data_IF_502121167426
#
_entry.id   IF_502121167426
#
_cell.length_a   1.000
_cell.length_b   1.000
_cell.length_c   1.000
_cell.angle_alpha   90.00
_cell.angle_beta   90.00
_cell.angle_gamma   90.00
#
_symmetry.space_group_name_H-M   'P 1'
#
loop_
_entity.id
_entity.type
_entity.pdbx_description
1 polymer ?
#
# COMPACT_ATOMS: atom_id res chain seq x y z
N UNK A 1 -22.62 68.90 27.52
CA UNK A 1 -22.21 67.86 27.02
C UNK A 1 -20.82 67.35 27.34
N UNK A 2 -19.88 67.39 28.13
CA UNK A 2 -18.35 68.10 27.97
C UNK A 2 -17.66 66.49 27.88
N UNK A 3 -17.21 66.30 26.95
CA UNK A 3 -16.38 65.16 26.09
C UNK A 3 -14.87 65.44 27.04
N UNK A 4 -14.73 64.81 28.46
CA UNK A 4 -13.51 64.93 29.35
C UNK A 4 -12.26 64.43 28.54
N UNK A 5 -10.94 65.05 28.04
CA UNK A 5 -10.28 64.58 27.19
C UNK A 5 -9.43 63.46 28.17
N UNK A 6 -9.11 62.45 27.82
CA UNK A 6 -8.85 60.80 28.54
C UNK A 6 -7.40 61.12 28.17
N UNK A 7 -6.08 62.42 27.01
CA UNK A 7 -5.56 62.15 26.34
C UNK A 7 -4.34 61.54 26.82
N UNK A 8 -4.07 61.87 28.05
CA UNK A 8 -2.90 61.51 29.15
C UNK A 8 -2.95 60.04 29.21
N UNK A 9 -3.80 59.43 30.00
CA UNK A 9 -3.99 57.86 30.15
C UNK A 9 -3.86 57.28 29.15
N UNK A 10 -4.51 57.50 28.44
CA UNK A 10 -4.20 56.54 26.64
C UNK A 10 -2.61 56.72 25.69
N UNK A 11 -2.47 57.62 25.91
CA UNK A 11 -0.86 57.70 25.80
C UNK A 11 -0.17 56.49 26.67
N UNK A 12 0.23 56.90 28.00
CA UNK A 12 0.75 55.69 28.97
C UNK A 12 0.02 54.57 28.66
N UNK A 13 -1.03 54.14 28.19
CA UNK A 13 -1.24 52.35 28.19
C UNK A 13 -0.95 52.29 26.81
N UNK A 14 -0.82 52.58 25.74
CA UNK A 14 0.04 53.00 24.40
C UNK A 14 1.58 52.15 24.55
N UNK A 15 1.87 53.25 25.28
CA UNK A 15 3.58 53.08 25.60
C UNK A 15 3.95 51.67 26.42
N UNK A 16 3.24 50.92 27.04
CA UNK A 16 2.86 49.88 27.54
C UNK A 16 2.68 48.87 26.73
N UNK A 17 1.53 48.67 26.21
CA UNK A 17 0.81 48.28 25.75
C UNK A 17 2.13 47.53 23.85
N UNK A 18 2.37 48.60 24.13
CA UNK A 18 2.65 48.25 22.32
C UNK A 18 4.29 47.43 21.98
N UNK A 19 5.75 47.83 23.24
CA UNK A 19 6.29 46.77 23.78
C UNK A 19 5.81 45.24 23.85
N UNK A 20 5.05 45.23 24.99
CA UNK A 20 4.11 43.85 25.16
C UNK A 20 3.51 43.35 23.89
N UNK A 21 2.87 43.89 22.83
CA UNK A 21 2.39 43.08 21.75
C UNK A 21 3.27 43.13 20.94
N UNK A 22 4.65 43.65 20.64
CA UNK A 22 5.66 43.40 19.46
C UNK A 22 6.91 42.36 20.61
N UNK A 23 6.52 41.81 22.29
CA UNK A 23 7.18 40.85 22.62
C UNK A 23 6.40 39.30 22.34
N UNK A 24 5.28 39.41 22.20
CA UNK A 24 3.98 38.33 22.16
C UNK A 24 4.56 38.48 20.94
N UNK A 25 4.32 39.21 19.92
CA UNK A 25 5.00 38.64 18.10
C UNK A 25 5.69 38.08 17.80
N UNK A 26 6.88 38.66 18.56
CA UNK A 26 8.23 38.00 17.92
C UNK A 26 8.70 36.52 18.63
N UNK A 27 8.02 36.47 20.21
CA UNK A 27 7.54 35.12 20.19
C UNK A 27 6.03 34.42 20.16
N UNK A 28 5.39 34.24 19.07
CA UNK A 28 4.70 33.73 18.42
C UNK A 28 5.52 33.32 17.24
N UNK A 29 6.44 34.29 16.49
CA UNK A 29 6.92 33.84 15.14
C UNK A 29 7.86 32.53 15.97
N UNK A 30 9.04 32.59 17.05
CA UNK A 30 9.83 31.25 17.22
C UNK A 30 8.86 30.32 17.97
N UNK A 31 7.60 30.81 18.12
CA UNK A 31 7.09 29.65 18.43
C UNK A 31 6.16 28.76 17.47
N UNK A 32 5.95 29.04 16.32
CA UNK A 32 5.81 29.00 14.37
C UNK A 32 7.08 28.23 14.32
N UNK A 33 8.17 28.83 14.38
CA UNK A 33 9.28 27.76 13.91
C UNK A 33 9.94 26.62 14.58
N UNK A 34 9.24 26.70 15.79
CA UNK A 34 9.58 25.60 16.81
C UNK A 34 8.75 24.51 16.47
N UNK A 35 6.94 25.17 15.74
CA UNK A 35 6.36 23.90 15.55
C UNK A 35 7.02 23.31 14.31
N UNK A 36 7.27 23.94 13.08
CA UNK A 36 7.64 23.67 11.91
C UNK A 36 8.94 22.83 11.92
N UNK A 37 10.07 23.39 12.60
CA UNK A 37 11.18 22.53 12.97
C UNK A 37 10.60 21.06 13.77
N UNK A 38 9.64 20.62 14.17
CA UNK A 38 8.92 19.81 15.08
C UNK A 38 8.50 18.17 13.82
N UNK A 39 7.62 19.76 12.82
CA UNK A 39 7.24 19.04 11.54
C UNK A 39 8.02 18.39 11.09
N UNK A 40 8.89 19.31 10.44
CA UNK A 40 10.53 18.93 9.77
C UNK A 40 11.05 17.92 10.66
N UNK A 41 11.32 18.12 11.73
CA UNK A 41 12.26 16.39 12.23
C UNK A 41 11.56 15.37 12.07
N UNK A 42 9.84 15.60 12.49
CA UNK A 42 9.32 13.92 12.16
C UNK A 42 9.38 13.49 10.85
N UNK A 43 9.06 13.80 9.98
CA UNK A 43 8.87 13.80 8.78
C UNK A 43 10.34 13.57 7.94
N UNK A 44 11.84 13.93 8.59
CA UNK A 44 13.23 13.28 8.46
C UNK A 44 13.38 12.15 8.98
N UNK A 45 13.23 11.98 10.49
CA UNK A 45 13.46 10.87 11.09
C UNK A 45 12.61 9.36 10.17
N UNK A 46 11.05 10.43 10.23
CA UNK A 46 10.39 9.01 9.89
C UNK A 46 11.19 8.46 8.67
N UNK A 47 11.25 9.07 7.15
CA UNK A 47 12.01 8.92 5.94
C UNK A 47 13.11 8.22 5.68
N UNK A 48 14.07 8.48 7.18
CA UNK A 48 15.16 8.01 7.12
C UNK A 48 14.74 6.86 8.09
N UNK A 49 14.33 6.39 8.85
CA UNK A 49 13.68 5.51 9.35
C UNK A 49 13.23 4.53 8.72
N UNK A 50 12.15 4.70 7.17
CA UNK A 50 11.94 3.49 6.55
C UNK A 50 12.50 3.34 5.56
N UNK A 51 14.08 4.54 4.90
CA UNK A 51 14.95 4.24 4.15
C UNK A 51 15.43 3.25 4.49
N UNK A 52 15.90 2.94 6.24
CA UNK A 52 17.07 1.82 6.80
C UNK A 52 16.37 0.79 6.92
N UNK A 53 14.85 0.59 7.02
CA UNK A 53 13.98 -0.71 6.88
C UNK A 53 13.84 -1.18 5.95
N UNK A 54 13.92 -0.71 4.61
CA UNK A 54 13.85 -0.83 3.21
C UNK A 54 15.15 -1.44 2.89
N UNK A 55 16.19 -0.59 3.08
CA UNK A 55 17.21 -1.67 2.51
C UNK A 55 17.57 -2.82 3.65
N UNK A 56 17.22 -2.90 4.90
CA UNK A 56 17.27 -4.00 5.60
C UNK A 56 17.05 -5.39 4.98
N UNK A 57 15.19 -4.81 4.44
CA UNK A 57 14.57 -5.85 3.64
C UNK A 57 15.22 -6.28 3.02
N UNK A 58 15.35 -5.45 1.52
CA UNK A 58 16.79 -6.00 0.25
C UNK A 58 17.82 -6.77 0.68
N UNK A 59 18.13 -6.36 1.55
CA UNK A 59 20.29 -6.74 1.86
C UNK A 59 20.33 -7.78 2.69
N UNK A 60 19.44 -7.78 4.14
CA UNK A 60 20.04 -8.34 4.85
C UNK A 60 21.16 -8.23 6.00
N UNK A 61 21.46 -6.47 5.05
CA UNK A 61 22.80 -5.89 6.03
C UNK A 61 22.92 -4.99 7.03
N UNK A 62 23.30 -4.76 8.14
CA UNK A 62 22.99 -4.02 8.79
C UNK A 62 23.86 -2.70 8.34
N UNK A 63 24.87 -2.98 7.46
CA UNK A 63 25.80 -2.03 7.56
C UNK A 63 25.09 -0.48 6.28
N UNK A 64 24.62 -1.44 5.21
CA UNK A 64 23.76 -1.05 4.19
C UNK A 64 22.31 -0.10 4.63
N UNK A 65 22.19 -0.78 5.87
CA UNK A 65 20.36 -0.17 6.31
C UNK A 65 20.71 1.19 6.92
N UNK A 66 22.18 1.36 7.97
CA UNK A 66 22.74 2.29 8.38
C UNK A 66 23.16 3.18 7.18
N UNK A 67 23.91 3.40 6.41
CA UNK A 67 24.45 3.62 5.31
C UNK A 67 23.32 4.68 4.36
N UNK A 68 21.87 3.50 3.61
CA UNK A 68 20.76 3.93 3.39
C UNK A 68 20.09 5.35 3.99
N UNK A 69 19.55 4.89 5.71
CA UNK A 69 19.03 6.01 6.77
C UNK A 69 20.04 7.20 6.80
N UNK A 70 21.01 7.00 6.79
CA UNK A 70 22.40 8.24 6.39
C UNK A 70 22.08 9.08 5.31
N UNK A 71 22.20 8.19 4.37
CA UNK A 71 21.46 9.11 2.98
C UNK A 71 20.14 9.76 2.65
N UNK A 72 19.60 9.16 3.56
CA UNK A 72 17.85 10.00 3.43
C UNK A 72 17.55 11.11 4.29
N UNK A 73 17.85 10.82 5.38
CA UNK A 73 18.28 11.94 6.55
C UNK A 73 19.10 13.26 5.69
N UNK A 74 20.12 12.47 4.96
CA UNK A 74 21.16 14.14 4.53
C UNK A 74 20.01 14.74 3.66
N UNK A 75 18.90 14.37 2.82
CA UNK A 75 18.35 15.11 2.14
C UNK A 75 17.14 16.28 2.74
N UNK A 76 17.11 15.45 4.00
CA UNK A 76 15.75 16.33 4.38
C UNK A 76 16.42 17.23 5.70
N UNK A 77 15.75 18.44 5.20
CA UNK A 77 16.09 19.76 6.32
C UNK A 77 15.18 20.18 7.49
N UNK A 78 15.82 19.88 8.52
CA UNK A 78 15.09 20.34 10.09
C UNK A 78 15.94 21.99 10.52
N UNK A 79 14.69 22.56 10.50
CA UNK A 79 15.05 24.34 11.15
C UNK A 79 16.45 25.25 10.16
N UNK A 80 16.06 24.71 8.53
CA UNK A 80 17.53 25.09 8.01
C UNK A 80 18.28 24.28 7.36
N UNK A 81 18.72 23.26 8.73
CA UNK A 81 20.09 22.52 7.95
C UNK A 81 19.44 20.92 7.74
N UNK A 82 20.32 20.38 7.11
CA UNK A 82 20.33 18.48 7.10
C UNK A 82 20.16 17.94 7.84
N UNK A 83 19.30 17.10 8.21
CA UNK A 83 19.37 16.48 9.44
C UNK A 83 20.25 15.17 9.16
N UNK A 84 21.66 15.41 10.33
CA UNK A 84 22.68 14.44 10.21
C UNK A 84 22.39 13.09 11.43
N UNK A 85 22.84 11.95 10.90
CA UNK A 85 22.40 11.18 11.71
C UNK A 85 23.23 10.08 12.14
N UNK A 86 23.81 9.51 12.88
CA UNK A 86 25.17 8.75 13.24
C UNK A 86 24.74 7.24 12.77
N UNK A 87 25.40 6.35 13.60
CA UNK A 87 24.80 4.62 13.08
C UNK A 87 24.50 4.40 14.90
N UNK A 88 25.03 4.79 15.68
CA UNK A 88 24.77 5.53 17.36
C UNK A 88 23.43 5.33 17.62
N UNK A 89 22.61 6.59 16.78
CA UNK A 89 21.01 6.63 17.17
C UNK A 89 20.23 5.89 16.26
N UNK A 90 20.87 4.55 15.60
CA UNK A 90 19.94 3.31 15.01
C UNK A 90 20.25 2.18 15.81
N UNK A 91 18.93 1.76 15.95
CA UNK A 91 18.59 0.46 17.00
C UNK A 91 17.53 -0.86 15.89
N UNK A 92 18.58 -2.03 15.81
CA UNK A 92 17.75 -2.87 15.06
C UNK A 92 17.46 -3.95 16.13
N UNK A 93 16.00 -4.67 15.40
CA UNK A 93 15.20 -5.19 16.62
C UNK A 93 14.20 -5.61 15.87
N UNK A 94 12.81 -5.74 16.19
CA UNK A 94 11.85 -6.71 15.72
C UNK A 94 10.55 -6.13 16.40
N UNK A 95 9.53 -5.74 15.52
CA UNK A 95 8.63 -5.16 16.01
C UNK A 95 7.50 -6.35 15.64
N UNK A 96 6.48 -6.04 16.80
CA UNK A 96 5.10 -7.17 16.71
C UNK A 96 4.19 -6.02 17.18
N UNK A 97 2.92 -6.74 16.83
CA UNK A 97 1.60 -5.69 17.15
C UNK A 97 0.20 -6.53 18.18
N UNK A 98 0.57 -5.58 19.28
CA UNK A 98 -0.44 -5.79 20.18
C UNK A 98 -1.65 -6.04 19.77
N UNK A 99 -1.69 -6.81 20.83
CA UNK A 99 -3.31 -6.97 21.09
C UNK A 99 -4.60 -5.29 21.12
N UNK A 100 -4.29 -4.73 21.64
CA UNK A 100 -4.41 -3.30 22.39
C UNK A 100 -4.23 -2.25 20.79
N UNK A 101 -3.73 -2.87 20.10
CA UNK A 101 -3.38 -2.20 18.60
C UNK A 101 -2.22 -1.25 18.49
N UNK A 102 -1.31 -1.16 19.63
CA UNK A 102 -0.03 -0.83 19.67
C UNK A 102 1.11 -1.96 19.09
N UNK A 103 2.35 -0.97 18.80
CA UNK A 103 3.49 -1.86 18.13
C UNK A 103 4.48 -1.60 19.61
N UNK A 104 5.14 -3.31 20.13
CA UNK A 104 6.02 -2.88 20.96
C UNK A 104 7.81 -3.35 19.59
N UNK A 105 8.44 -2.70 19.91
CA UNK A 105 9.78 -2.97 19.36
C UNK A 105 11.04 -3.88 20.13
N UNK A 106 11.17 -4.33 20.28
CA UNK A 106 12.10 -5.61 20.84
C UNK A 106 13.69 -5.34 20.03
N UNK A 107 14.45 -4.45 21.22
CA UNK A 107 16.07 -4.42 20.37
C UNK A 107 16.77 -5.82 20.59
N UNK A 108 17.47 -5.52 19.13
CA UNK A 108 18.37 -6.67 19.64
C UNK A 108 17.70 -7.81 19.13
N UNK A 109 16.10 -8.21 18.60
CA UNK A 109 15.76 -9.45 18.55
C UNK A 109 15.99 -9.37 17.22
N UNK A 110 15.92 -11.57 17.11
CA UNK A 110 16.59 -11.83 15.56
C UNK A 110 15.38 -12.31 15.19
N UNK A 111 15.23 -12.35 13.83
CA UNK A 111 15.74 -11.79 12.61
C UNK A 111 15.56 -10.37 13.22
N UNK A 112 16.28 -9.65 12.37
CA UNK A 112 16.21 -8.21 11.79
C UNK A 112 15.15 -7.57 11.12
N UNK A 113 13.69 -7.22 11.74
CA UNK A 113 12.96 -6.73 10.76
C UNK A 113 12.68 -5.25 10.81
N UNK A 114 13.00 -4.57 11.85
CA UNK A 114 12.97 -3.62 12.00
C UNK A 114 13.99 -2.54 12.50
N UNK A 115 13.75 -0.85 12.18
CA UNK A 115 14.99 0.03 12.63
C UNK A 115 14.54 1.10 13.20
N UNK A 116 14.60 1.07 14.36
CA UNK A 116 14.01 2.19 15.26
C UNK A 116 15.38 3.72 14.83
N UNK A 117 15.18 4.56 14.44
CA UNK A 117 16.14 5.59 14.47
C UNK A 117 15.87 6.56 16.25
N UNK A 118 16.33 7.04 16.43
CA UNK A 118 16.83 7.89 17.72
C UNK A 118 17.24 8.97 17.43
N UNK A 119 16.44 10.10 17.28
CA UNK A 119 17.09 11.12 16.54
C UNK A 119 16.70 12.31 17.67
N UNK A 120 18.21 13.01 17.87
CA UNK A 120 18.39 14.12 18.85
C UNK A 120 18.83 15.53 18.37
N UNK A 121 18.36 16.31 18.14
CA UNK A 121 18.60 17.47 17.60
C UNK A 121 19.70 18.59 19.34
N UNK A 122 20.78 18.23 19.21
CA UNK A 122 21.40 18.35 20.33
C UNK A 122 22.94 19.00 19.83
N UNK A 123 22.95 20.09 20.62
CA UNK A 123 24.42 20.63 20.26
C UNK A 123 24.64 21.73 19.09
N UNK A 124 25.18 21.13 18.05
CA UNK A 124 25.68 21.49 16.71
C UNK A 124 24.38 21.42 15.26
N UNK A 125 23.68 20.30 16.19
CA UNK A 125 22.74 19.62 15.52
C UNK A 125 21.13 20.84 15.88
N UNK A 126 21.19 21.55 17.04
CA UNK A 126 20.48 22.23 17.86
C UNK A 126 19.77 23.54 16.61
N UNK A 127 18.34 23.79 16.43
CA UNK A 127 17.77 24.90 15.64
C UNK A 127 18.04 25.70 16.51
N UNK A 128 18.72 27.00 16.18
CA UNK A 128 18.66 28.43 16.35
C UNK A 128 17.52 29.04 16.57
N UNK A 129 16.99 29.64 17.41
CA UNK A 129 15.62 30.62 17.21
C UNK A 129 15.96 32.12 16.56
N UNK A 130 14.69 32.40 15.74
CA UNK A 130 15.44 33.54 15.12
C UNK A 130 15.20 34.94 16.17
N UNK A 131 14.74 35.03 17.08
CA UNK A 131 14.52 35.87 18.43
C UNK A 131 14.71 35.32 19.27
N UNK A 132 15.53 34.01 19.89
CA UNK A 132 15.48 33.50 21.15
C UNK A 132 16.38 34.67 21.86
N UNK A 133 17.11 35.23 21.57
CA UNK A 133 18.08 36.46 22.26
C UNK A 133 17.34 36.91 23.49
N UNK A 134 15.99 37.66 23.01
CA UNK A 134 15.22 38.05 23.02
C UNK A 134 14.13 37.48 24.47
N UNK A 135 14.40 36.57 24.68
CA UNK A 135 13.36 35.35 25.33
C UNK A 135 14.75 34.44 26.23
N UNK A 136 15.86 35.08 26.25
CA UNK A 136 16.76 33.75 26.63
C UNK A 136 16.71 33.04 26.47
N UNK A 137 16.35 32.05 25.60
CA UNK A 137 16.09 30.99 24.75
C UNK A 137 16.77 30.90 23.52
N UNK A 138 18.07 30.36 22.73
CA UNK A 138 18.97 30.99 21.59
C UNK A 138 18.50 29.52 20.68
N UNK A 139 18.37 28.29 21.72
CA UNK A 139 18.34 26.88 20.99
C UNK A 139 17.07 25.96 20.99
N UNK A 140 16.62 25.42 20.21
CA UNK A 140 15.27 24.34 20.27
C UNK A 140 15.84 23.10 19.99
N UNK A 141 15.88 22.26 21.07
CA UNK A 141 16.26 20.58 20.47
C UNK A 141 15.18 19.60 20.91
N UNK A 142 14.45 19.32 19.76
CA UNK A 142 13.83 18.13 20.04
C UNK A 142 14.37 17.06 19.57
N UNK A 143 13.79 15.95 20.44
CA UNK A 143 13.96 14.90 19.99
C UNK A 143 12.98 13.65 19.62
N UNK A 144 12.94 12.87 18.34
CA UNK A 144 12.21 12.05 17.79
C UNK A 144 12.41 10.49 17.63
N UNK A 145 11.89 9.68 17.94
CA UNK A 145 11.89 8.53 17.54
C UNK A 145 10.97 8.30 16.73
N UNK A 146 11.59 7.71 15.65
CA UNK A 146 10.70 6.88 14.12
C UNK A 146 11.00 5.09 14.61
N UNK A 147 10.10 4.37 14.40
CA UNK A 147 10.34 3.27 13.76
C UNK A 147 9.85 2.67 12.63
N UNK A 148 10.57 1.94 11.81
CA UNK A 148 10.04 1.05 10.70
C UNK A 148 10.26 -0.04 10.97
N UNK A 149 9.37 -1.06 10.48
CA UNK A 149 9.41 -2.44 10.26
C UNK A 149 8.96 -2.81 8.96
N UNK A 150 9.70 -3.92 8.46
CA UNK A 150 8.93 -4.41 7.07
C UNK A 150 8.83 -5.89 7.92
N UNK A 151 7.83 -5.99 6.93
CA UNK A 151 7.02 -7.03 7.27
C UNK A 151 6.94 -8.51 6.06
N UNK A 152 7.24 -9.84 6.56
CA UNK A 152 7.22 -10.88 5.88
C UNK A 152 5.30 -10.99 5.45
N UNK A 153 5.29 -10.60 4.02
CA UNK A 153 3.94 -10.45 3.90
C UNK A 153 3.79 -11.26 2.87
N UNK A 154 2.89 -12.03 3.01
CA UNK A 154 1.80 -13.25 2.42
C UNK A 154 0.79 -12.55 1.44
N UNK A 155 1.51 -12.88 0.25
CA UNK A 155 0.45 -12.10 -0.62
C UNK A 155 -0.44 -12.97 -1.44
N UNK A 156 -1.57 -12.97 -1.92
CA UNK A 156 -2.61 -13.58 -2.57
C UNK A 156 -3.17 -12.63 -3.65
N UNK A 157 -2.65 -13.13 -5.12
CA UNK A 157 -3.19 -12.20 -5.97
C UNK A 157 -4.39 -13.28 -6.51
N UNK A 158 -5.76 -12.31 -6.19
CA UNK A 158 -6.96 -13.12 -6.72
C UNK A 158 -7.94 -12.48 -7.45
N UNK A 159 -7.80 -13.14 -8.92
CA UNK A 159 -7.89 -12.66 -9.62
C UNK A 159 -9.06 -12.99 -10.73
N UNK A 160 -10.07 -11.90 -11.51
CA UNK A 160 -11.14 -12.44 -11.63
C UNK A 160 -10.91 -13.03 -13.62
N UNK A 161 -11.28 -14.10 -13.58
CA UNK A 161 -10.89 -14.72 -15.42
C UNK A 161 -12.55 -15.18 -15.76
N UNK A 162 -13.67 -14.42 -14.90
CA UNK A 162 -14.69 -14.17 -15.95
C UNK A 162 -15.13 -13.85 -17.31
N UNK A 163 -16.05 -14.52 -18.26
CA UNK A 163 -15.80 -14.38 -19.17
C UNK A 163 -15.93 -12.70 -19.99
N UNK A 164 -16.23 -11.93 -18.99
CA UNK A 164 -15.54 -10.55 -19.53
C UNK A 164 -14.23 -9.90 -19.70
N UNK A 165 -13.46 -10.52 -19.19
CA UNK A 165 -11.89 -10.81 -19.08
C UNK A 165 -11.66 -10.61 -20.92
N UNK A 166 -12.20 -11.03 -21.83
CA UNK A 166 -11.92 -11.42 -23.19
C UNK A 166 -12.34 -10.28 -23.62
N UNK A 167 -13.15 -9.32 -23.07
CA UNK A 167 -14.00 -7.94 -23.53
C UNK A 167 -12.61 -6.76 -24.64
N UNK A 168 -13.05 -5.92 -25.00
CA UNK A 168 -12.00 -4.97 -25.37
C UNK A 168 -12.47 -3.99 -24.35
N UNK A 169 -11.67 -3.16 -23.87
CA UNK A 169 -11.39 -2.32 -23.06
C UNK A 169 -12.24 -0.81 -23.04
N UNK A 170 -13.06 -0.98 -24.00
CA UNK A 170 -14.46 0.24 -24.13
C UNK A 170 -15.67 0.09 -22.99
N UNK A 171 -15.43 -0.58 -22.07
CA UNK A 171 -16.72 -1.22 -21.55
C UNK A 171 -17.86 -1.74 -21.92
N UNK A 172 -18.32 -1.93 -22.76
CA UNK A 172 -19.13 -2.83 -23.56
C UNK A 172 -19.35 -4.04 -23.26
N UNK A 173 -20.15 -4.78 -23.07
CA UNK A 173 -20.37 -6.38 -22.86
C UNK A 173 -20.45 -6.82 -24.01
N UNK A 174 -20.13 -8.11 -24.05
CA UNK A 174 -20.10 -8.75 -25.26
C UNK A 174 -19.52 -7.86 -26.99
N UNK A 175 -17.98 -7.22 -26.49
CA UNK A 175 -17.51 -6.67 -27.57
C UNK A 175 -15.92 -6.97 -27.31
N UNK A 176 -16.14 -7.59 -28.49
CA UNK A 176 -14.24 -8.13 -28.01
C UNK A 176 -13.49 -7.69 -28.97
N UNK A 177 -12.13 -7.53 -29.17
CA UNK A 177 -10.96 -7.05 -29.39
C UNK A 177 -11.08 -7.69 -30.74
N UNK A 178 -10.37 -6.53 -32.14
CA UNK A 178 -11.30 -6.85 -33.96
C UNK A 178 -10.66 -8.22 -34.33
N UNK A 179 -9.38 -8.94 -33.75
CA UNK A 179 -8.50 -9.81 -33.84
C UNK A 179 -9.74 -11.49 -33.58
N UNK A 180 -10.60 -11.29 -32.86
CA UNK A 180 -11.44 -12.37 -32.24
C UNK A 180 -13.17 -12.19 -33.10
N UNK A 181 -13.40 -13.15 -34.22
CA UNK A 181 -14.25 -13.15 -34.91
C UNK A 181 -15.44 -13.44 -34.22
N UNK A 182 -16.64 -11.99 -34.63
CA UNK A 182 -17.62 -12.02 -34.22
C UNK A 182 -18.85 -12.44 -34.55
N UNK A 183 -18.74 -13.70 -35.89
CA UNK A 183 -19.35 -14.52 -36.51
C UNK A 183 -19.32 -15.56 -37.17
N UNK A 184 -19.63 -16.22 -38.47
CA UNK A 184 -20.98 -17.33 -37.99
C UNK A 184 -21.09 -17.71 -36.17
N UNK A 185 -19.65 -17.86 -35.51
CA UNK A 185 -19.40 -18.89 -34.43
C UNK A 185 -19.35 -18.31 -33.33
N UNK A 186 -19.80 -18.41 -32.28
CA UNK A 186 -19.99 -17.85 -31.52
C UNK A 186 -18.40 -17.28 -30.98
N UNK A 187 -18.36 -15.80 -30.42
CA UNK A 187 -16.92 -15.63 -29.52
C UNK A 187 -16.33 -16.30 -28.63
N UNK A 188 -17.09 -16.98 -28.16
CA UNK A 188 -16.84 -17.36 -26.28
C UNK A 188 -16.19 -18.80 -26.62
N UNK A 189 -16.09 -19.69 -28.06
CA UNK A 189 -14.98 -20.18 -28.35
C UNK A 189 -13.56 -20.15 -28.18
N UNK A 190 -12.99 -18.58 -28.44
CA UNK A 190 -11.59 -18.26 -28.51
C UNK A 190 -11.43 -17.68 -26.52
N UNK A 191 -9.88 -17.99 -27.55
CA UNK A 191 -9.47 -17.49 -26.14
C UNK A 191 -9.33 -16.01 -26.42
N UNK A 192 -8.96 -15.15 -25.22
CA UNK A 192 -8.70 -13.44 -24.76
C UNK A 192 -7.75 -13.30 -25.76
N UNK A 193 -7.75 -12.35 -26.71
CA UNK A 193 -6.85 -12.11 -27.32
C UNK A 193 -5.79 -11.81 -26.43
N UNK A 194 -4.53 -11.81 -27.23
CA UNK A 194 -3.35 -11.60 -26.70
C UNK A 194 -2.65 -10.45 -26.27
N UNK A 195 -3.14 -9.03 -26.68
CA UNK A 195 -2.82 -7.64 -26.90
C UNK A 195 -4.04 -6.79 -26.09
N UNK A 196 -5.08 -7.01 -26.60
CA UNK A 196 -6.03 -5.74 -27.17
C UNK A 196 -7.41 -6.59 -25.68
N UNK A 197 -7.68 -7.18 -25.39
CA UNK A 197 -8.31 -7.97 -24.14
C UNK A 197 -8.22 -7.42 -23.04
N UNK A 198 -9.29 -7.40 -22.14
CA UNK A 198 -8.62 -6.96 -20.84
C UNK A 198 -7.81 -7.92 -20.01
N UNK A 199 -7.97 -8.91 -20.53
CA UNK A 199 -7.18 -10.12 -19.51
C UNK A 199 -5.36 -9.70 -20.18
N UNK A 200 -5.20 -9.40 -21.02
CA UNK A 200 -3.58 -9.33 -22.03
C UNK A 200 -3.42 -8.25 -20.85
N UNK A 201 -4.14 -6.88 -20.37
CA UNK A 201 -3.57 -6.19 -19.95
C UNK A 201 -3.27 -6.57 -18.09
N UNK A 202 -4.06 -7.29 -17.60
CA UNK A 202 -4.30 -7.73 -16.48
C UNK A 202 -2.74 -8.62 -15.83
N UNK A 203 -3.16 -9.50 -17.63
CA UNK A 203 -1.68 -10.24 -17.75
C UNK A 203 -0.35 -9.33 -17.59
N UNK A 204 -0.16 -8.24 -18.36
CA UNK A 204 0.87 -7.21 -18.26
C UNK A 204 1.18 -6.14 -16.66
N UNK A 205 0.28 -6.40 -16.78
CA UNK A 205 0.34 -5.51 -14.94
C UNK A 205 0.28 -6.46 -13.97
N UNK A 206 0.14 -7.49 -13.33
CA UNK A 206 0.78 -8.90 -13.17
C UNK A 206 2.19 -9.48 -13.09
N UNK A 207 2.90 -9.29 -14.63
CA UNK A 207 4.02 -9.38 -14.68
C UNK A 207 4.72 -7.86 -14.39
N UNK A 208 4.47 -7.03 -14.26
CA UNK A 208 4.73 -5.47 -13.41
C UNK A 208 5.12 -5.72 -12.31
N UNK A 209 3.82 -5.98 -11.57
CA UNK A 209 3.87 -6.10 -10.41
C UNK A 209 5.05 -6.63 -9.71
N UNK A 210 5.14 -8.31 -10.38
CA UNK A 210 6.13 -9.76 -9.73
C UNK A 210 7.12 -9.17 -10.36
N UNK A 211 7.81 -8.51 -11.77
CA UNK A 211 8.97 -7.88 -11.70
C UNK A 211 9.41 -7.02 -10.50
N UNK A 212 8.51 -5.86 -10.35
CA UNK A 212 8.71 -5.29 -9.60
C UNK A 212 9.15 -5.44 -8.02
N UNK A 213 8.07 -6.42 -7.21
CA UNK A 213 8.72 -7.09 -6.37
C UNK A 213 10.23 -7.99 -5.86
N UNK A 214 10.07 -8.64 -7.21
CA UNK A 214 11.19 -9.63 -7.39
C UNK A 214 12.70 -8.56 -7.42
N UNK A 215 12.13 -7.30 -8.15
CA UNK A 215 13.59 -6.18 -7.54
C UNK A 215 13.79 -5.56 -6.47
N UNK A 216 13.01 -5.77 -5.53
CA UNK A 216 12.73 -4.86 -3.91
C UNK A 216 12.88 -5.86 -3.07
N UNK A 217 12.21 -7.13 -3.03
CA UNK A 217 12.14 -8.32 -1.99
C UNK A 217 11.90 -9.22 -2.84
N UNK A 218 12.96 -10.55 -2.65
CA UNK A 218 12.86 -11.86 -3.26
C UNK A 218 12.36 -12.75 -2.15
N UNK A 219 12.22 -12.11 -0.65
CA UNK A 219 11.52 -13.16 0.41
C UNK A 219 10.38 -13.48 0.34
N UNK A 220 9.58 -12.39 -0.13
CA UNK A 220 7.91 -12.17 -0.22
C UNK A 220 7.73 -13.54 -0.71
N UNK A 221 6.51 -14.03 -0.36
CA UNK A 221 5.77 -15.11 -0.40
C UNK A 221 4.48 -15.03 -1.29
N UNK A 222 4.21 -14.95 -2.92
CA UNK A 222 2.77 -14.72 -3.48
C UNK A 222 2.56 -15.91 -4.11
N UNK A 223 1.54 -16.07 -3.88
CA UNK A 223 0.14 -17.27 -4.60
C UNK A 223 -0.22 -16.39 -5.70
N UNK A 224 -1.12 -17.22 -6.63
CA UNK A 224 -2.16 -16.87 -7.42
C UNK A 224 -3.18 -18.01 -7.04
N UNK A 225 -4.58 -16.94 -6.99
CA UNK A 225 -5.86 -17.37 -7.48
C UNK A 225 -6.37 -17.15 -8.66
N UNK A 226 -7.08 -18.03 -9.53
CA UNK A 226 -8.02 -17.43 -10.23
C UNK A 226 -9.73 -17.23 -9.86
N UNK A 227 -10.51 -16.91 -10.19
CA UNK A 227 -11.73 -17.35 -9.74
C UNK A 227 -12.80 -16.68 -11.29
N UNK A 228 -13.72 -16.93 -11.00
CA UNK A 228 -14.88 -16.89 -12.00
C UNK A 228 -16.36 -17.56 -11.84
N UNK A 229 -17.24 -18.47 -12.39
CA UNK A 229 -18.21 -19.04 -12.20
C UNK A 229 -17.83 -20.96 -12.54
N UNK A 230 -18.71 -21.70 -11.87
CA UNK A 230 -18.58 -22.86 -12.09
C UNK A 230 -19.44 -22.59 -13.33
N UNK A 231 -18.75 -23.71 -14.60
CA UNK A 231 -18.86 -24.22 -15.80
C UNK A 231 -18.93 -25.62 -15.90
N UNK A 232 -19.87 -27.06 -15.91
CA UNK A 232 -20.24 -27.86 -16.21
C UNK A 232 -20.63 -27.88 -18.00
N UNK A 233 -20.55 -29.16 -18.48
CA UNK A 233 -20.45 -29.21 -19.50
C UNK A 233 -22.53 -29.68 -19.64
N UNK A 234 -23.13 -29.32 -18.91
CA UNK A 234 -24.39 -28.83 -19.00
C UNK A 234 -25.14 -27.18 -18.87
N UNK A 235 -24.23 -26.89 -18.97
CA UNK A 235 -24.36 -25.29 -19.62
C UNK A 235 -23.96 -25.12 -20.94
N UNK A 236 -24.40 -23.99 -21.36
CA UNK A 236 -24.65 -23.45 -23.13
C UNK A 236 -23.20 -23.62 -23.30
N UNK A 237 -22.10 -22.47 -22.30
CA UNK A 237 -20.91 -22.61 -22.98
C UNK A 237 -19.66 -23.55 -22.84
N UNK A 238 -20.26 -24.86 -22.13
CA UNK A 238 -19.54 -25.84 -21.65
C UNK A 238 -19.89 -26.69 -22.53
N UNK A 239 -20.88 -27.37 -22.90
CA UNK A 239 -21.31 -27.96 -23.84
C UNK A 239 -21.07 -27.40 -25.44
N UNK A 240 -20.52 -26.20 -25.74
CA UNK A 240 -20.35 -25.79 -26.99
C UNK A 240 -18.77 -25.70 -26.87
N UNK A 241 -17.52 -25.61 -25.96
CA UNK A 241 -16.49 -25.92 -25.60
C UNK A 241 -15.80 -27.07 -25.38
N UNK A 242 -16.95 -27.70 -25.11
CA UNK A 242 -16.16 -28.91 -24.27
C UNK A 242 -15.79 -29.01 -23.00
N UNK A 243 -15.28 -27.72 -22.13
CA UNK A 243 -14.38 -27.55 -20.98
C UNK A 243 -15.78 -27.27 -19.80
N UNK A 244 -15.07 -27.30 -18.82
CA UNK A 244 -15.60 -26.68 -17.53
C UNK A 244 -14.50 -26.56 -16.69
N UNK A 245 -15.23 -25.31 -15.75
CA UNK A 245 -14.68 -24.47 -15.22
C UNK A 245 -14.76 -24.36 -13.90
N UNK A 246 -14.13 -24.63 -12.38
CA UNK A 246 -14.81 -24.73 -11.18
C UNK A 246 -14.57 -22.86 -10.65
N UNK A 247 -15.38 -22.80 -10.17
CA UNK A 247 -15.29 -21.27 -9.30
C UNK A 247 -14.23 -20.78 -9.29
N UNK A 248 -13.69 -21.43 -8.38
CA UNK A 248 -12.33 -20.57 -8.22
C UNK A 248 -10.89 -21.69 -8.18
N UNK A 249 -9.67 -21.53 -8.88
CA UNK A 249 -8.37 -22.50 -9.07
C UNK A 249 -7.14 -21.57 -7.54
N UNK A 250 -6.17 -22.36 -6.91
CA UNK A 250 -5.34 -22.07 -6.80
C UNK A 250 -4.21 -22.62 -8.20
N UNK A 251 -4.06 -21.29 -8.56
CA UNK A 251 -2.90 -21.73 -9.99
C UNK A 251 -1.62 -21.62 -9.67
N UNK A 252 -0.96 -21.08 -8.73
CA UNK A 252 0.37 -21.26 -8.01
C UNK A 252 0.09 -21.22 -6.32
N UNK A 253 0.67 -22.35 -5.24
CA UNK A 253 0.69 -22.28 -4.39
C UNK A 253 0.93 -21.02 -3.29
N UNK A 254 1.16 -20.43 -2.63
CA UNK A 254 1.86 -20.18 -1.39
C UNK A 254 2.92 -19.95 -1.32
N UNK A 255 4.22 -19.65 -1.40
CA UNK A 255 5.46 -19.55 -1.67
C UNK A 255 6.20 -18.74 -1.94
N UNK A 256 7.67 -19.10 -1.93
CA UNK A 256 8.70 -17.67 -2.23
C UNK A 256 9.43 -18.04 -3.42
N UNK A 257 9.78 -17.38 -4.79
CA UNK A 257 10.24 -17.11 -5.73
C UNK A 257 8.96 -17.80 -6.90
N UNK A 258 7.91 -17.50 -6.49
CA UNK A 258 6.70 -17.87 -7.31
C UNK A 258 6.50 -17.37 -8.46
N UNK A 259 6.66 -15.51 -8.56
CA UNK A 259 7.13 -14.76 -9.58
C UNK A 259 7.04 -15.29 -11.33
N UNK A 260 7.89 -15.89 -11.62
CA UNK A 260 7.76 -17.17 -13.21
C UNK A 260 6.84 -17.82 -13.33
N UNK A 261 6.82 -18.59 -12.19
CA UNK A 261 5.22 -19.72 -11.89
C UNK A 261 4.27 -19.05 -12.31
N UNK A 262 3.72 -17.84 -11.51
CA UNK A 262 2.76 -17.15 -11.35
C UNK A 262 2.42 -16.25 -13.04
N UNK A 263 3.73 -15.87 -13.77
CA UNK A 263 3.63 -15.25 -14.96
C UNK A 263 3.00 -16.73 -15.54
N UNK A 264 3.84 -17.70 -15.89
CA UNK A 264 3.71 -18.57 -16.43
C UNK A 264 1.94 -19.15 -16.56
N UNK A 265 1.48 -19.32 -15.37
CA UNK A 265 0.40 -19.53 -14.91
C UNK A 265 -0.79 -18.71 -15.69
N UNK A 266 -0.45 -17.17 -15.48
CA UNK A 266 -1.48 -15.93 -16.15
C UNK A 266 -1.51 -16.52 -17.86
N UNK A 267 -0.60 -16.53 -18.42
CA UNK A 267 -0.27 -16.75 -19.74
C UNK A 267 -0.46 -17.83 -20.58
N UNK A 268 -0.71 -19.07 -19.50
CA UNK A 268 -1.10 -20.58 -19.82
C UNK A 268 -2.61 -20.36 -19.73
N UNK A 269 -3.36 -19.53 -18.79
CA UNK A 269 -4.76 -19.01 -18.75
C UNK A 269 -4.97 -18.46 -19.75
N UNK A 270 -4.64 -17.53 -20.57
CA UNK A 270 -4.68 -16.44 -22.00
C UNK A 270 -4.41 -17.74 -23.08
N UNK A 271 -3.56 -18.36 -23.05
CA UNK A 271 -3.69 -19.43 -23.89
C UNK A 271 -5.32 -20.30 -24.26
N UNK A 272 -6.05 -20.28 -23.34
CA UNK A 272 -7.69 -21.35 -23.35
C UNK A 272 -8.70 -20.48 -22.90
N UNK A 273 -10.07 -20.87 -23.54
CA UNK A 273 -11.09 -20.28 -23.19
C UNK A 273 -11.37 -19.63 -21.71
N UNK A 274 -11.72 -18.51 -21.36
CA UNK A 274 -12.34 -18.15 -20.04
C UNK A 274 -13.72 -18.30 -20.46
N UNK A 275 -14.49 -18.79 -19.39
CA UNK A 275 -16.33 -18.80 -19.32
C UNK A 275 -16.34 -18.36 -18.38
N UNK A 276 -17.66 -17.75 -18.30
CA UNK A 276 -18.37 -18.01 -16.75
C UNK A 276 -18.78 -16.52 -15.98
N UNK A 277 -19.16 -16.54 -15.08
CA UNK A 277 -19.64 -15.13 -14.63
C UNK A 277 -19.21 -14.79 -13.34
N UNK A 278 -19.18 -13.83 -12.57
CA UNK A 278 -18.43 -13.26 -11.85
C UNK A 278 -18.63 -13.80 -9.77
N UNK A 279 -18.01 -14.79 -9.87
CA UNK A 279 -18.08 -15.48 -8.18
C UNK A 279 -17.07 -14.76 -7.27
N UNK A 280 -17.25 -13.98 -6.87
CA UNK A 280 -16.04 -12.56 -6.50
C UNK A 280 -16.03 -13.44 -5.05
N UNK A 281 -17.26 -13.73 -4.37
CA UNK A 281 -17.04 -14.69 -3.11
C UNK A 281 -15.70 -15.84 -3.18
N UNK A 282 -16.34 -16.56 -4.30
CA UNK A 282 -15.22 -17.89 -4.14
C UNK A 282 -13.88 -17.51 -4.45
N UNK A 283 -13.53 -16.52 -5.02
CA UNK A 283 -11.91 -16.16 -4.97
C UNK A 283 -11.91 -15.86 -3.54
N UNK A 284 -12.59 -14.99 -2.56
CA UNK A 284 -12.38 -14.32 -1.53
C UNK A 284 -12.01 -15.65 -0.82
N UNK A 285 -12.95 -16.46 -0.96
CA UNK A 285 -12.94 -17.76 0.20
C UNK A 285 -11.91 -18.65 -0.34
N UNK A 286 -11.61 -18.83 -1.33
CA UNK A 286 -10.24 -19.86 -1.65
C UNK A 286 -8.59 -18.85 -0.99
N UNK A 287 -8.65 -17.18 -1.66
CA UNK A 287 -7.92 -16.59 -1.46
C UNK A 287 -7.55 -16.17 0.50
N UNK A 288 -8.25 -16.49 1.27
CA UNK A 288 -8.85 -16.50 2.26
C UNK A 288 -8.01 -17.97 3.08
N UNK A 289 -8.23 -19.34 1.72
CA UNK A 289 -7.74 -20.66 2.95
C UNK A 289 -6.19 -20.69 1.94
N UNK A 290 -5.64 -19.68 1.49
CA UNK A 290 -4.60 -19.95 0.62
C UNK A 290 -3.68 -19.10 2.00
N UNK A 291 -4.29 -17.95 2.33
CA UNK A 291 -3.86 -17.38 3.30
C UNK A 291 -3.82 -17.51 4.86
N UNK A 292 -4.67 -18.91 4.74
CA UNK A 292 -4.55 -19.44 6.15
C UNK A 292 -4.17 -21.24 6.71
N UNK A 293 -3.50 -21.09 4.84
CA UNK A 293 -3.34 -22.64 5.26
C UNK A 293 -2.16 -23.04 6.05
N UNK A 294 -1.20 -24.26 5.79
CA UNK A 294 -0.36 -24.66 6.18
C UNK A 294 1.07 -24.00 5.53
N UNK A 295 1.30 -23.47 4.43
CA UNK A 295 2.14 -22.99 3.87
C UNK A 295 2.32 -21.25 4.24
N UNK A 296 1.52 -20.55 5.45
CA UNK A 296 1.23 -19.54 5.73
C UNK A 296 2.58 -19.41 7.10
N UNK A 297 3.03 -18.52 7.65
CA UNK A 297 4.03 -17.89 8.56
C UNK A 297 3.05 -17.25 9.78
N UNK A 298 3.39 -17.92 11.26
CA UNK A 298 2.32 -17.53 12.26
C UNK A 298 2.76 -15.64 12.42
N UNK A 299 3.59 -14.77 12.00
CA UNK A 299 3.95 -13.63 11.96
C UNK A 299 3.84 -13.01 10.94
N UNK A 300 3.57 -13.04 9.58
CA UNK A 300 3.23 -12.82 8.36
C UNK A 300 2.43 -11.89 8.02
N UNK A 301 2.80 -10.71 7.47
CA UNK A 301 1.15 -9.80 7.38
C UNK A 301 0.05 -10.59 6.06
N UNK A 302 -0.87 -11.43 6.23
CA UNK A 302 -1.70 -11.39 5.16
C UNK A 302 -2.08 -10.82 4.29
N UNK A 303 -1.76 -10.89 2.86
CA UNK A 303 -2.81 -9.38 2.16
C UNK A 303 -3.47 -10.23 0.59
N UNK A 304 -4.46 -10.09 0.77
CA UNK A 304 -5.30 -10.13 -0.54
C UNK A 304 -5.34 -9.13 -1.74
N UNK A 305 -4.84 -8.98 -2.67
CA UNK A 305 -5.00 -8.28 -3.98
C UNK A 305 -6.33 -9.12 -4.88
N UNK A 306 -7.25 -8.31 -4.65
CA UNK A 306 -8.46 -8.59 -5.41
C UNK A 306 -8.99 -7.73 -6.78
N UNK A 307 -8.65 -8.74 -7.33
CA UNK A 307 -9.00 -7.83 -8.95
C UNK A 307 -10.34 -8.18 -9.55
N UNK A 308 -10.99 -7.23 -9.77
CA UNK A 308 -12.06 -8.00 -11.08
C UNK A 308 -12.60 -6.64 -11.69
N UNK A 309 -13.11 -6.71 -13.27
CA UNK A 309 -13.45 -5.79 -14.27
C UNK A 309 -14.78 -6.14 -14.49
N UNK A 310 -15.79 -6.39 -13.60
CA UNK A 310 -17.15 -6.41 -13.54
C UNK A 310 -17.88 -6.51 -12.27
N UNK A 311 -19.26 -6.58 -12.41
CA UNK A 311 -20.29 -6.98 -11.44
C UNK A 311 -20.17 -8.03 -11.43
N UNK A 312 -20.30 -8.47 -9.92
CA UNK A 312 -20.50 -9.89 -9.34
C UNK A 312 -22.09 -10.03 -9.53
N UNK A 313 -22.69 -11.43 -10.22
CA UNK A 313 -23.50 -11.85 -10.74
C UNK A 313 -23.68 -13.32 -10.44
N UNK A 314 -23.00 -13.87 -9.86
CA UNK A 314 -22.71 -15.63 -8.91
C UNK A 314 -22.43 -15.39 -7.49
N UNK A 315 -22.74 -16.58 -7.01
CA UNK A 315 -22.47 -16.81 -5.65
C UNK A 315 -22.96 -16.07 -4.87
N UNK A 316 -22.32 -16.08 -2.99
CA UNK A 316 -23.01 -15.39 -2.14
C UNK A 316 -22.47 -13.75 -2.59
N UNK A 317 -22.95 -13.07 -1.46
CA UNK A 317 -22.38 -11.46 -1.32
C UNK A 317 -20.92 -11.46 -0.81
N UNK A 318 -20.29 -11.15 -1.17
CA UNK A 318 -18.23 -10.83 -1.48
C UNK A 318 -18.10 -9.98 -0.48
N UNK A 319 -19.40 -8.72 0.00
CA UNK A 319 -18.93 -8.37 1.52
C UNK A 319 -18.67 -9.17 3.04
N UNK A 320 -19.57 -10.23 2.52
CA UNK A 320 -19.41 -11.09 3.74
C UNK A 320 -18.50 -11.81 3.74
N UNK A 321 -18.12 -12.48 3.07
CA UNK A 321 -16.24 -12.94 2.48
C UNK A 321 -15.72 -12.44 3.15
N UNK A 322 -15.51 -10.93 2.85
CA UNK A 322 -14.63 -10.13 3.44
C UNK A 322 -13.97 -9.92 4.73
N UNK A 323 -15.83 -9.82 5.49
CA UNK A 323 -15.59 -10.19 7.06
C UNK A 323 -14.89 -11.12 7.67
N UNK A 324 -15.20 -12.30 6.96
CA UNK A 324 -14.89 -13.63 7.58
C UNK A 324 -12.84 -13.50 7.25
N UNK A 325 -12.55 -13.01 6.10
CA UNK A 325 -11.49 -12.97 5.81
C UNK A 325 -10.47 -12.19 6.66
N UNK A 326 -11.32 -10.94 7.35
CA UNK A 326 -11.11 -10.20 8.45
C UNK A 326 -10.67 -10.44 9.64
N UNK A 327 -11.45 -11.27 9.66
CA UNK A 327 -11.31 -12.30 11.25
C UNK A 327 -9.97 -13.00 11.31
N UNK A 328 -9.73 -13.80 10.20
CA UNK A 328 -8.69 -14.63 10.06
C UNK A 328 -7.20 -13.54 10.18
N UNK A 329 -7.35 -12.04 10.05
CA UNK A 329 -6.01 -11.33 10.33
C UNK A 329 -6.06 -10.67 8.81
N UNK A 330 -6.88 -11.02 7.45
CA UNK A 330 -6.26 -10.36 5.66
C UNK A 330 -6.71 -9.04 6.05
N UNK A 331 -5.55 -8.57 5.58
CA UNK A 331 -6.31 -6.90 4.81
C UNK A 331 -6.45 -7.50 3.08
N UNK A 332 -7.50 -6.92 2.71
CA UNK A 332 -7.88 -7.02 1.14
C UNK A 332 -7.34 -5.84 0.29
N UNK A 333 -6.98 -5.62 -0.57
CA UNK A 333 -7.10 -4.21 -1.21
C UNK A 333 -7.47 -4.81 -2.34
N UNK A 334 -8.13 -3.92 -2.79
CA UNK A 334 -9.46 -3.85 -3.93
C UNK A 334 -8.76 -3.40 -5.54
N UNK A 335 -8.74 -3.88 -6.52
CA UNK A 335 -8.66 -3.43 -7.55
C UNK A 335 -9.62 -3.38 -8.76
N UNK A 336 -10.68 -2.20 -9.23
CA UNK A 336 -11.89 -2.48 -10.06
C UNK A 336 -11.12 -1.69 -11.58
N UNK A 337 -11.51 -2.77 -12.28
CA UNK A 337 -10.88 -1.87 -13.62
C UNK A 337 -12.18 -1.68 -14.50
N UNK A 338 -12.07 -1.11 -15.32
CA UNK A 338 -13.01 -0.47 -16.11
C UNK A 338 -14.35 0.40 -15.58
N UNK A 339 -14.85 1.20 -15.59
CA UNK A 339 -16.13 1.73 -14.95
C UNK A 339 -17.21 1.14 -14.97
N UNK A 340 -17.40 0.20 -15.85
CA UNK A 340 -18.55 -0.65 -15.66
C UNK A 340 -18.11 -1.95 -14.22
N UNK A 341 -17.43 -1.80 -13.65
CA UNK A 341 -16.89 -3.00 -12.36
C UNK A 341 -17.73 -2.69 -11.14
N UNK A 342 -17.75 -3.76 -10.01
CA UNK A 342 -18.77 -3.00 -9.21
C UNK A 342 -17.71 -2.31 -7.97
N UNK A 343 -17.59 -1.15 -8.28
CA UNK A 343 -16.54 -0.50 -7.56
C UNK A 343 -17.24 -0.14 -5.99
N UNK A 344 -18.42 -0.13 -5.84
CA UNK A 344 -18.71 0.36 -4.31
C UNK A 344 -18.70 -0.86 -3.56
N UNK A 345 -19.08 -2.29 -3.74
CA UNK A 345 -18.66 -3.24 -3.26
C UNK A 345 -16.98 -3.69 -3.05
N UNK A 346 -16.52 -3.17 -4.29
CA UNK A 346 -14.80 -3.41 -3.96
C UNK A 346 -14.77 -2.42 -3.22
N UNK A 347 -14.61 -1.19 -2.70
CA UNK A 347 -14.62 -0.27 -2.00
C UNK A 347 -14.85 -0.42 -0.14
N UNK A 348 -16.15 -1.20 -0.34
CA UNK A 348 -16.67 -1.56 1.27
C UNK A 348 -15.63 -2.84 1.60
N UNK A 349 -15.76 -3.88 0.67
CA UNK A 349 -14.27 -5.19 0.88
C UNK A 349 -12.90 -4.37 1.60
N UNK A 350 -12.19 -3.53 0.77
CA UNK A 350 -11.08 -3.16 1.19
C UNK A 350 -11.69 -2.03 2.33
N UNK A 351 -12.48 -1.57 2.61
CA UNK A 351 -12.78 -0.22 3.50
C UNK A 351 -12.96 -1.34 5.58
N UNK A 352 -13.83 -2.75 4.93
CA UNK A 352 -14.28 -3.89 6.11
C UNK A 352 -12.28 -4.25 6.40
N UNK A 353 -12.21 -4.76 5.85
CA UNK A 353 -10.86 -5.48 5.73
C UNK A 353 -9.27 -4.41 6.14
N UNK A 354 -9.46 -3.37 5.63
CA UNK A 354 -8.59 -2.20 6.36
C UNK A 354 -7.68 -1.94 5.11
N UNK A 355 -7.92 -2.59 4.25
CA UNK A 355 -6.93 -2.07 2.73
C UNK A 355 -7.63 -0.73 2.36
N UNK A 356 -6.44 -0.87 0.96
CA UNK A 356 -7.14 0.25 -0.28
C UNK A 356 -7.75 -0.34 -1.37
N UNK A 357 -8.92 0.28 -1.77
CA UNK A 357 -9.34 0.17 -3.14
C UNK A 357 -8.72 1.14 -4.16
N UNK A 358 -8.44 0.56 -5.20
CA UNK A 358 -7.95 1.01 -6.45
C UNK A 358 -8.68 1.02 -7.63
N UNK A 359 -8.82 2.19 -8.18
CA UNK A 359 -9.39 1.93 -9.86
C UNK A 359 -8.47 2.13 -10.99
N UNK A 360 -8.49 1.16 -11.66
CA UNK A 360 -8.15 2.04 -13.28
C UNK A 360 -9.33 1.80 -14.28
N UNK A 361 -9.10 2.60 -15.33
CA UNK A 361 -9.85 3.10 -16.50
C UNK A 361 -9.55 2.88 -17.78
N UNK A 362 -8.39 2.68 -16.99
CA UNK A 362 -7.96 1.64 -18.47
C UNK A 362 -6.25 0.88 -18.30
N UNK A 363 -5.58 0.15 -19.33
CA UNK A 363 -4.68 -0.88 -19.02
C UNK A 363 -3.12 -0.03 -18.72
N UNK A 364 -3.13 1.55 -18.58
CA UNK A 364 -1.92 2.19 -18.50
C UNK A 364 -1.93 2.50 -16.84
N UNK A 365 -3.68 2.52 -16.52
CA UNK A 365 -3.83 3.08 -15.01
C UNK A 365 -3.49 1.42 -13.81
N UNK A 366 -4.17 0.61 -14.89
CA UNK A 366 -3.79 -0.67 -14.51
C UNK A 366 -2.49 -1.17 -13.91
N UNK A 367 -1.71 -1.14 -14.87
CA UNK A 367 0.03 -1.23 -14.95
C UNK A 367 0.26 -0.29 -13.24
N UNK A 368 0.21 1.12 -13.33
CA UNK A 368 0.60 1.55 -12.34
C UNK A 368 -0.65 1.50 -10.78
N UNK A 369 -1.77 1.05 -10.70
CA UNK A 369 -1.82 0.47 -9.27
C UNK A 369 -0.91 -0.93 -9.01
N UNK A 370 -1.10 -1.81 -9.79
CA UNK A 370 -0.08 -3.25 -9.43
C UNK A 370 1.15 -2.41 -9.20
N UNK A 371 1.78 -1.60 -10.06
CA UNK A 371 3.36 -1.31 -9.62
C UNK A 371 3.43 -0.67 -8.10
N UNK A 372 2.17 0.46 -7.55
CA UNK A 372 1.78 0.81 -6.27
C UNK A 372 2.01 0.06 -5.83
N UNK A 373 1.10 -1.06 -5.55
CA UNK A 373 0.66 -2.05 -5.05
C UNK A 373 2.06 -3.40 -4.23
N UNK A 374 2.80 -3.06 -5.51
CA UNK A 374 4.18 -3.83 -5.20
C UNK A 374 5.37 -3.03 -4.57
N UNK A 375 5.24 -1.79 -4.82
CA UNK A 375 6.08 -0.82 -3.57
C UNK A 375 5.54 -0.30 -2.23
N UNK A 376 4.52 -1.20 -2.14
CA UNK A 376 3.97 -1.09 -0.89
C UNK A 376 3.65 -1.76 0.29
N UNK A 377 4.03 -3.35 -0.17
CA UNK A 377 4.16 -4.63 0.27
C UNK A 377 5.02 -4.41 1.21
N UNK A 378 6.33 -4.17 1.08
CA UNK A 378 7.55 -4.61 1.49
C UNK A 378 7.78 -3.83 3.22
N UNK A 379 7.24 -1.97 3.13
CA UNK A 379 7.57 -1.58 4.62
C UNK A 379 6.64 -0.76 5.04
N UNK A 380 6.63 -1.07 6.47
CA UNK A 380 5.68 -0.65 7.66
C UNK A 380 6.23 0.30 7.88
N UNK A 381 5.45 1.71 8.72
CA UNK A 381 5.58 2.71 9.78
C UNK A 381 4.97 2.33 11.15
N UNK A 382 5.85 2.23 12.27
CA UNK A 382 5.13 1.55 13.39
C UNK A 382 5.48 2.25 14.58
N UNK A 383 5.62 3.56 14.57
CA UNK A 383 5.33 4.58 15.48
C UNK A 383 6.29 5.98 15.38
#
# INVERSE_FOLDING_TARGET
MSIKKRRGVSLVVVAISLPVFLFMALMAVDIAYMQLARTEHRSATDAAAKAGAEALSRTGDKDEAIAAAIAIAGKNYVGGKSLALTADEMVFGRSSLQEDGSWSFEEDAEPFTSVRIDSHLTGDKSVQLLLGSIASIERFSPRRIATAAYADNEVALVVDRSHSMCFDLSGVDWRYPPAIPTGPADPVIYPPDANDSRWAYLEAAIALFNSTVSAIDTSQQVALVTWGSEITLANYEGNLTGQTFPEAVVDVPLGFNTYTAINSAISARGDNVMLGGTNMTSGINLGTNVLTGENTRPNANKTMILMSDGQWNKGGNPRSAAVDAKREGITIHTVSFLEGADQDDMKMIASVTGGRHYHASDGEELAEVFYELAISLPVVLTD
#
